data_IF_766106903086
#
_entry.id   IF_766106903086
#
_cell.length_a   1.000
_cell.length_b   1.000
_cell.length_c   1.000
_cell.angle_alpha   90.00
_cell.angle_beta   90.00
_cell.angle_gamma   90.00
#
_symmetry.space_group_name_H-M   'P 1'
#
loop_
_entity.id
_entity.type
_entity.pdbx_description
1 polymer ?
#
# COMPACT_ATOMS: atom_id res chain seq x y z
N UNK A 1 -1.29 -21.86 1.44
CA UNK A 1 -1.34 -20.86 2.66
C UNK A 1 -0.32 -19.63 2.62
N UNK A 2 -0.05 -18.58 2.07
CA UNK A 2 1.29 -17.97 2.07
C UNK A 2 0.56 -16.54 2.72
N UNK A 3 0.46 -16.48 3.55
CA UNK A 3 -0.25 -15.12 4.45
C UNK A 3 1.03 -14.19 4.80
N UNK A 4 0.19 -13.11 5.53
CA UNK A 4 0.97 -11.93 5.92
C UNK A 4 2.19 -12.70 6.85
N UNK A 5 1.44 -13.47 7.94
CA UNK A 5 2.12 -13.80 9.16
C UNK A 5 3.48 -14.21 8.40
N UNK A 6 3.51 -15.40 7.38
CA UNK A 6 4.48 -15.81 6.94
C UNK A 6 5.70 -15.04 6.30
N UNK A 7 4.78 -13.54 5.39
CA UNK A 7 5.83 -12.85 4.30
C UNK A 7 6.52 -12.20 5.47
N UNK A 8 5.92 -11.39 6.88
CA UNK A 8 6.63 -10.92 7.81
C UNK A 8 7.90 -12.06 8.59
N UNK A 9 7.32 -13.25 8.61
CA UNK A 9 9.13 -13.92 8.44
C UNK A 9 10.32 -13.93 8.24
N UNK A 10 9.72 -14.32 6.46
CA UNK A 10 10.59 -14.29 5.61
C UNK A 10 11.54 -12.58 5.36
N UNK A 11 10.75 -11.60 5.53
CA UNK A 11 11.30 -10.47 5.23
C UNK A 11 12.40 -10.51 6.43
N UNK A 12 11.88 -10.47 7.85
CA UNK A 12 12.41 -10.09 8.82
C UNK A 12 14.15 -11.66 8.95
N UNK A 13 13.72 -12.53 8.57
CA UNK A 13 15.11 -13.20 8.23
C UNK A 13 16.25 -12.84 6.81
N UNK A 14 15.49 -12.35 6.06
CA UNK A 14 16.09 -11.54 5.26
C UNK A 14 17.00 -10.02 5.42
N UNK A 15 16.46 -9.56 6.29
CA UNK A 15 16.59 -7.98 7.05
C UNK A 15 17.89 -8.79 7.75
N UNK A 16 17.95 -9.86 8.14
CA UNK A 16 19.04 -10.27 9.23
C UNK A 16 20.15 -11.08 8.12
N UNK A 17 19.87 -11.36 7.23
CA UNK A 17 20.60 -12.15 6.18
C UNK A 17 21.53 -10.50 5.45
N UNK A 18 21.04 -10.15 5.43
CA UNK A 18 21.64 -8.42 4.60
C UNK A 18 21.93 -7.74 5.58
N UNK A 19 22.06 -8.00 7.19
CA UNK A 19 22.06 -6.97 7.68
C UNK A 19 23.29 -5.67 7.74
N UNK A 20 24.34 -5.86 6.82
CA UNK A 20 25.47 -5.04 6.34
C UNK A 20 24.61 -4.17 5.04
N UNK A 21 24.06 -4.55 4.45
CA UNK A 21 23.34 -3.95 3.85
C UNK A 21 22.02 -2.91 3.76
N UNK A 22 21.94 -1.84 3.24
CA UNK A 22 20.68 -1.44 2.81
C UNK A 22 19.48 -1.94 1.96
N UNK A 23 19.33 -2.44 2.86
CA UNK A 23 17.47 -3.21 2.05
C UNK A 23 16.35 -1.99 2.09
N UNK A 24 15.84 -2.12 1.03
CA UNK A 24 14.37 -1.63 0.58
C UNK A 24 13.16 -2.36 0.67
N UNK A 25 12.44 -2.10 1.17
CA UNK A 25 11.22 -2.90 1.29
C UNK A 25 9.62 -2.15 0.33
N UNK A 26 9.62 -2.43 -0.82
CA UNK A 26 7.99 -1.74 -1.56
C UNK A 26 7.29 -3.06 -1.58
N UNK A 27 5.95 -1.94 -1.48
CA UNK A 27 4.25 -3.04 -1.87
C UNK A 27 4.09 -2.48 -2.98
N UNK A 28 3.89 -3.44 -3.82
CA UNK A 28 3.09 -3.03 -5.32
C UNK A 28 1.58 -3.21 -5.56
N UNK A 29 0.72 -2.82 -4.40
CA UNK A 29 -0.28 -2.45 -4.20
C UNK A 29 -1.12 -4.11 -4.37
N UNK A 30 -2.59 -3.79 -4.71
CA UNK A 30 -3.46 -4.97 -4.93
C UNK A 30 -3.23 -5.69 -3.46
N UNK A 31 -4.02 -4.43 -2.50
CA UNK A 31 -4.09 -5.08 -1.45
C UNK A 31 -5.52 -5.61 -1.14
N UNK A 32 -6.30 -4.93 -1.49
CA UNK A 32 -7.81 -5.67 -1.67
C UNK A 32 -7.70 -6.47 -2.92
N UNK A 33 -9.18 -7.76 -2.92
CA UNK A 33 -8.75 -8.84 -3.14
C UNK A 33 -10.09 -8.50 -4.08
N UNK A 34 -9.86 -9.27 -5.70
CA UNK A 34 -10.99 -9.25 -6.38
C UNK A 34 -12.42 -10.13 -6.01
N UNK A 35 -12.38 -11.19 -5.36
CA UNK A 35 -13.39 -11.16 -4.56
C UNK A 35 -14.62 -10.34 -4.34
N UNK A 36 -14.02 -9.40 -3.65
CA UNK A 36 -14.90 -8.21 -2.66
C UNK A 36 -15.49 -6.89 -3.53
N UNK A 37 -15.26 -6.98 -4.35
CA UNK A 37 -15.80 -5.63 -5.35
C UNK A 37 -16.35 -4.92 -5.65
N UNK A 38 -17.60 -5.16 -3.96
CA UNK A 38 -19.00 -4.34 -3.77
C UNK A 38 -19.21 -4.10 -2.34
N UNK A 39 -17.79 -4.69 -1.46
CA UNK A 39 -18.05 -4.46 0.01
C UNK A 39 -17.06 -3.27 0.05
N UNK A 40 -17.43 -2.02 0.43
CA UNK A 40 -16.66 -0.73 0.56
C UNK A 40 -15.84 -1.20 2.09
N UNK A 41 -16.98 -1.30 3.20
CA UNK A 41 -16.58 -1.37 4.89
C UNK A 41 -15.19 -2.56 4.81
N UNK A 42 -15.64 -3.53 3.70
CA UNK A 42 -14.71 -4.75 4.00
C UNK A 42 -13.25 -4.83 3.20
N UNK A 43 -13.48 -3.98 2.45
CA UNK A 43 -12.13 -3.30 1.18
C UNK A 43 -11.82 -2.68 2.09
N UNK A 44 -11.94 -1.24 3.07
CA UNK A 44 -11.22 0.05 3.63
C UNK A 44 -10.48 -0.83 4.75
N UNK A 45 -11.39 -1.90 5.78
CA UNK A 45 -10.63 -2.41 6.90
C UNK A 45 -9.76 -3.54 6.57
N UNK A 46 -9.51 -3.99 5.46
CA UNK A 46 -8.76 -4.95 4.21
C UNK A 46 -7.38 -3.99 4.59
N UNK A 47 -7.47 -3.21 3.44
CA UNK A 47 -6.58 -1.98 3.35
C UNK A 47 -5.86 -1.23 4.66
N UNK A 48 -6.60 -1.21 5.35
CA UNK A 48 -6.55 -0.52 7.02
C UNK A 48 -5.29 -1.55 7.65
N UNK A 49 -5.61 -3.00 7.76
CA UNK A 49 -5.14 -3.85 8.13
C UNK A 49 -4.04 -4.34 7.94
N UNK A 50 -3.79 -4.69 6.41
CA UNK A 50 -2.70 -5.01 5.96
C UNK A 50 -1.84 -3.88 5.84
N UNK A 51 -1.97 -2.66 5.48
CA UNK A 51 -1.00 -1.55 5.47
C UNK A 51 -0.12 -1.40 6.70
N UNK A 52 -0.80 -1.47 7.73
CA UNK A 52 -0.67 -1.39 9.33
C UNK A 52 0.34 -2.70 9.56
N UNK A 53 0.25 -4.08 8.51
CA UNK A 53 1.35 -4.85 8.39
C UNK A 53 2.30 -4.11 8.07
N UNK A 54 2.90 -4.02 7.06
CA UNK A 54 3.45 -3.43 6.53
C UNK A 54 4.26 -2.64 7.16
N UNK A 55 3.72 -1.38 7.34
CA UNK A 55 4.23 -0.45 8.87
C UNK A 55 4.94 -1.36 9.66
N UNK A 56 4.62 -2.06 10.25
CA UNK A 56 5.33 -2.91 11.50
C UNK A 56 6.21 -3.55 11.08
N UNK A 57 6.24 -3.83 9.47
CA UNK A 57 7.60 -4.85 9.17
C UNK A 57 8.80 -3.65 8.54
N UNK A 58 8.36 -2.46 8.80
CA UNK A 58 9.28 -1.43 7.97
C UNK A 58 9.19 -1.62 6.60
N UNK A 59 8.28 -1.28 5.64
CA UNK A 59 7.67 -0.90 4.21
C UNK A 59 7.85 0.43 4.24
N UNK A 60 8.85 0.42 3.26
CA UNK A 60 9.27 1.84 2.67
C UNK A 60 8.56 2.57 2.13
N UNK A 61 7.93 1.98 1.09
CA UNK A 61 6.88 3.02 -0.20
C UNK A 61 5.93 2.20 -0.30
N UNK A 62 4.96 1.97 -0.17
CA UNK A 62 3.40 1.68 -1.11
C UNK A 62 2.83 2.39 -2.27
N UNK A 63 2.55 1.65 -3.17
CA UNK A 63 2.00 1.67 -4.81
C UNK A 63 0.12 1.57 -4.53
N UNK A 64 -0.53 2.50 -4.96
CA UNK A 64 -2.29 1.68 -5.52
C UNK A 64 -1.54 1.12 -6.43
N UNK A 65 -2.15 -0.47 -6.30
CA UNK A 65 -2.76 -1.80 -7.41
C UNK A 65 -3.68 -1.40 -8.44
N UNK A 66 -4.20 -2.14 -9.30
CA UNK A 66 -5.33 -2.14 -9.87
C UNK A 66 -6.56 -1.98 -9.43
N UNK A 67 -6.33 -3.26 -7.98
CA UNK A 67 -7.50 -3.09 -7.44
C UNK A 67 -8.34 -1.78 -6.99
N UNK A 68 -7.17 -1.59 -6.00
CA UNK A 68 -7.36 -0.38 -5.24
C UNK A 68 -8.24 0.97 -6.31
N UNK A 69 -7.35 0.82 -7.51
CA UNK A 69 -8.34 1.80 -8.33
C UNK A 69 -9.64 1.74 -8.97
N UNK A 70 -10.10 0.56 -9.04
CA UNK A 70 -11.10 -0.41 -9.58
C UNK A 70 -12.23 0.26 -8.21
N UNK A 71 -11.67 0.23 -6.95
CA UNK A 71 -12.35 0.24 -6.28
C UNK A 71 -12.96 1.25 -5.78
N UNK A 72 -11.93 2.39 -6.11
CA UNK A 72 -12.38 3.45 -6.23
C UNK A 72 -11.47 4.29 -5.41
N UNK A 73 -12.06 5.93 -5.43
CA UNK A 73 -11.39 6.77 -4.91
C UNK A 73 -11.29 6.89 -3.41
N UNK A 74 -12.59 6.59 -2.78
CA UNK A 74 -12.88 6.04 -1.55
C UNK A 74 -11.71 5.22 -0.97
N UNK A 75 -11.75 3.85 -1.63
CA UNK A 75 -10.65 2.71 -1.21
C UNK A 75 -9.03 3.75 -1.10
N UNK A 76 -8.74 4.56 -2.39
CA UNK A 76 -7.47 5.21 -2.19
C UNK A 76 -7.14 5.89 -1.00
N UNK A 77 -8.41 7.15 -1.01
CA UNK A 77 -8.51 7.90 0.51
C UNK A 77 -8.16 7.22 1.67
N UNK A 78 -8.69 5.97 1.91
CA UNK A 78 -8.33 4.87 3.05
C UNK A 78 -7.34 4.44 3.02
N UNK A 79 -6.52 3.73 1.94
CA UNK A 79 -5.30 3.68 1.76
C UNK A 79 -4.25 4.73 2.27
N UNK A 80 -4.18 5.70 1.28
CA UNK A 80 -3.48 7.30 1.81
C UNK A 80 -3.88 7.25 3.50
N UNK A 81 -5.28 7.37 3.98
CA UNK A 81 -5.08 7.45 5.58
C UNK A 81 -4.09 6.16 6.53
N UNK A 82 -4.11 5.40 5.98
CA UNK A 82 -3.94 4.06 6.69
C UNK A 82 -2.29 3.71 6.44
N UNK A 83 -1.61 4.26 5.25
CA UNK A 83 -0.42 4.67 5.13
C UNK A 83 0.32 5.81 6.34
N UNK A 84 0.02 6.28 6.68
CA UNK A 84 0.66 7.63 7.19
C UNK A 84 1.55 8.46 6.83
N UNK A 85 2.54 7.95 7.77
CA UNK A 85 4.01 8.38 6.93
C UNK A 85 4.17 7.91 5.95
N UNK A 86 4.11 6.19 5.86
CA UNK A 86 4.43 5.71 4.77
C UNK A 86 4.20 6.71 3.30
N UNK A 87 5.49 6.75 2.60
CA UNK A 87 5.01 7.32 0.88
C UNK A 87 4.27 6.22 -0.15
N UNK A 88 2.97 6.68 -0.27
CA UNK A 88 2.11 6.77 -1.52
C UNK A 88 2.55 6.61 -2.27
N UNK A 89 3.71 5.87 -3.30
CA UNK A 89 3.82 6.51 -5.06
C UNK A 89 2.95 6.33 -5.86
N UNK A 90 2.65 6.79 -6.55
CA UNK A 90 1.65 6.67 -8.29
C UNK A 90 2.01 7.96 -8.73
N UNK A 91 2.74 7.93 -9.87
CA UNK A 91 2.87 8.95 -11.14
C UNK A 91 2.13 8.72 -12.04
N UNK A 92 1.19 7.76 -12.34
CA UNK A 92 0.42 7.66 -13.65
C UNK A 92 -1.12 7.86 -12.78
N UNK A 93 -1.34 8.34 -12.51
CA UNK A 93 -2.71 8.52 -11.59
C UNK A 93 -3.17 10.30 -11.65
N UNK A 94 -3.78 10.66 -12.29
CA UNK A 94 -4.04 11.84 -12.12
C UNK A 94 -5.16 12.14 -11.27
N UNK A 95 -5.84 13.14 -10.81
CA UNK A 95 -7.03 13.53 -10.40
C UNK A 95 -7.26 14.62 -11.52
N UNK A 96 -8.76 13.53 -12.08
CA UNK A 96 -9.48 13.97 -13.31
C UNK A 96 -9.65 15.63 -13.58
N UNK A 97 -9.52 16.46 -12.55
CA UNK A 97 -9.59 17.90 -12.41
C UNK A 97 -7.92 18.38 -13.39
N UNK A 98 -8.75 18.67 -14.57
CA UNK A 98 -7.61 19.57 -15.55
C UNK A 98 -6.59 20.05 -14.90
N UNK A 99 -5.11 20.19 -15.21
CA UNK A 99 -4.23 21.42 -15.18
C UNK A 99 -4.58 22.45 -15.13
N UNK A 100 -4.55 22.64 -13.14
CA UNK A 100 -3.60 24.12 -13.26
C UNK A 100 -2.67 24.04 -12.24
N UNK A 101 -1.55 23.83 -12.57
CA UNK A 101 0.08 23.79 -11.93
C UNK A 101 -0.28 24.77 -10.76
N UNK A 102 -0.31 23.81 -9.23
CA UNK A 102 0.45 24.59 -7.99
C UNK A 102 1.09 23.90 -7.99
N UNK A 103 2.73 24.27 -7.93
CA UNK A 103 3.83 23.54 -7.41
C UNK A 103 3.21 23.97 -5.61
N UNK A 104 3.46 22.50 -5.08
CA UNK A 104 3.69 23.28 -3.51
C UNK A 104 5.25 23.91 -3.44
N UNK A 105 4.75 25.07 -2.57
CA UNK A 105 5.79 25.95 -1.55
C UNK A 105 5.69 24.61 -0.33
#
# INVERSE_FOLDING_TARGET
MGGLPRQKTIINSMKQVYAASQLLLINTGNLTKPSIKRDYELNRRQTSIITRVYQQIGCDVLTPGFQEIIDGRMIIAALVKAAGTMPLVCSNLQDGKKMGIKPYV
#
